data_IF_531765636847
#
_entry.id   IF_531765636847
#
_cell.length_a   1.000
_cell.length_b   1.000
_cell.length_c   1.000
_cell.angle_alpha   90.00
_cell.angle_beta   90.00
_cell.angle_gamma   90.00
#
_symmetry.space_group_name_H-M   'P 1'
#
loop_
_entity.id
_entity.type
_entity.pdbx_description
1 polymer ?
#
# COMPACT_ATOMS: atom_id res chain seq x y z
N UNK A 1 -28.65 -34.59 10.67
CA UNK A 1 -27.46 -33.77 10.49
C UNK A 1 -27.82 -32.53 9.42
N UNK A 2 -27.36 -31.39 10.08
CA UNK A 2 -27.63 -30.18 9.95
C UNK A 2 -26.63 -29.45 8.96
N UNK A 3 -27.32 -28.66 8.17
CA UNK A 3 -26.49 -27.52 7.51
C UNK A 3 -25.93 -26.39 8.36
N UNK A 4 -24.16 -26.42 7.76
CA UNK A 4 -24.15 -25.01 8.22
C UNK A 4 -24.23 -24.16 8.78
N UNK A 5 -24.74 -23.60 9.54
CA UNK A 5 -25.11 -22.13 10.13
C UNK A 5 -24.65 -21.10 8.99
N UNK A 6 -25.63 -20.70 8.10
CA UNK A 6 -25.37 -19.55 7.10
C UNK A 6 -24.91 -18.00 7.81
N UNK A 7 -24.13 -18.12 7.69
CA UNK A 7 -23.34 -17.04 8.70
C UNK A 7 -24.04 -15.17 7.87
N UNK A 8 -24.70 -14.58 8.48
CA UNK A 8 -25.12 -13.27 7.72
C UNK A 8 -23.98 -12.09 7.90
N UNK A 9 -22.74 -11.98 7.01
CA UNK A 9 -22.01 -10.97 6.99
C UNK A 9 -22.28 -9.58 7.64
N UNK A 10 -23.79 -9.49 7.03
CA UNK A 10 -23.93 -7.71 7.53
C UNK A 10 -24.23 -7.65 8.85
N UNK A 11 -24.39 -8.73 9.89
CA UNK A 11 -24.21 -8.77 11.42
C UNK A 11 -22.78 -8.13 11.88
N UNK A 12 -21.69 -8.42 11.07
CA UNK A 12 -20.30 -8.14 11.52
C UNK A 12 -19.98 -6.90 11.85
N UNK A 13 -19.72 -6.54 12.88
CA UNK A 13 -18.70 -5.06 13.31
C UNK A 13 -17.62 -5.15 13.08
N UNK A 14 -16.73 -4.47 12.22
CA UNK A 14 -15.32 -4.17 11.95
C UNK A 14 -15.18 -3.52 12.73
N UNK A 15 -14.38 -3.47 13.72
CA UNK A 15 -13.58 -2.54 14.66
C UNK A 15 -12.04 -2.41 14.81
N UNK A 16 -11.90 -1.82 14.13
CA UNK A 16 -10.22 -0.81 14.31
C UNK A 16 -9.43 -1.03 15.35
N UNK A 17 -9.29 -2.40 16.44
CA UNK A 17 -9.17 -2.48 18.16
C UNK A 17 -7.21 -2.63 17.75
N UNK A 18 -6.88 -2.15 17.08
CA UNK A 18 -5.24 -1.94 17.49
C UNK A 18 -4.74 -0.95 18.32
N UNK A 19 -3.92 -1.40 18.97
CA UNK A 19 -3.05 -0.55 19.84
C UNK A 19 -2.28 0.39 19.29
N UNK A 20 -1.91 1.15 20.29
CA UNK A 20 -0.89 2.27 19.41
C UNK A 20 -0.20 1.98 18.67
N UNK A 21 0.41 2.44 17.75
CA UNK A 21 1.68 1.72 16.77
C UNK A 21 2.42 1.03 16.70
N UNK A 22 2.22 -0.28 16.23
CA UNK A 22 2.72 -1.73 16.19
C UNK A 22 4.12 -1.24 16.45
N UNK A 23 4.94 -1.23 17.38
CA UNK A 23 6.43 -0.95 16.94
C UNK A 23 7.21 -2.15 15.80
N UNK A 24 7.12 -1.94 14.99
CA UNK A 24 8.35 -2.45 13.79
C UNK A 24 9.80 -1.62 13.95
N UNK A 25 10.58 -3.32 14.23
CA UNK A 25 12.13 -3.26 14.14
C UNK A 25 12.79 -2.77 12.68
N UNK A 26 13.81 -1.87 12.52
CA UNK A 26 14.30 -2.49 11.37
C UNK A 26 14.96 -4.09 11.24
N UNK A 27 15.18 -4.95 12.07
CA UNK A 27 15.46 -5.77 11.54
C UNK A 27 14.35 -6.65 10.73
N UNK A 28 13.21 -6.53 11.57
CA UNK A 28 11.64 -7.39 10.89
C UNK A 28 11.35 -6.60 9.65
N UNK A 29 11.76 -5.08 9.57
CA UNK A 29 11.69 -4.55 7.98
C UNK A 29 12.12 -5.24 6.74
N UNK A 30 13.35 -5.45 7.43
CA UNK A 30 14.50 -6.27 6.44
C UNK A 30 14.34 -7.94 6.24
N UNK A 31 13.68 -8.31 6.95
CA UNK A 31 12.99 -9.79 7.25
C UNK A 31 12.26 -9.92 5.92
N UNK A 32 11.13 -8.69 6.15
CA UNK A 32 10.22 -8.48 5.22
C UNK A 32 10.72 -8.21 3.65
N UNK A 33 11.50 -6.65 3.82
CA UNK A 33 11.97 -6.90 2.29
C UNK A 33 12.73 -7.48 1.92
N UNK A 34 13.35 -8.29 2.32
CA UNK A 34 14.00 -9.59 1.92
C UNK A 34 13.11 -10.90 1.25
N UNK A 35 11.55 -10.96 1.73
CA UNK A 35 10.86 -11.80 0.69
C UNK A 35 10.40 -11.23 -0.43
N UNK A 36 9.97 -9.71 -0.78
CA UNK A 36 9.41 -8.86 -1.11
C UNK A 36 9.74 -7.61 -1.87
N UNK A 37 11.28 -7.68 -2.15
CA UNK A 37 11.93 -6.61 -2.52
C UNK A 37 11.75 -6.93 -4.19
N UNK A 38 12.43 -8.27 -4.70
CA UNK A 38 12.19 -7.69 -5.86
C UNK A 38 11.09 -8.00 -6.42
N UNK A 39 9.95 -7.56 -5.70
CA UNK A 39 8.83 -8.16 -6.41
C UNK A 39 8.13 -6.08 -6.38
N UNK A 40 8.60 -5.69 -5.25
CA UNK A 40 8.63 -4.15 -4.92
C UNK A 40 9.02 -3.35 -6.43
N UNK A 41 10.54 -3.89 -6.44
CA UNK A 41 11.35 -3.38 -7.68
C UNK A 41 11.17 -3.61 -9.14
N UNK A 42 10.38 -4.66 -8.97
CA UNK A 42 9.59 -4.75 -10.49
C UNK A 42 8.34 -4.09 -10.60
N UNK A 43 7.68 -3.94 -9.58
CA UNK A 43 6.36 -3.25 -9.82
C UNK A 43 6.80 -1.49 -9.62
N UNK A 44 7.65 -1.47 -8.89
CA UNK A 44 8.25 0.15 -8.67
C UNK A 44 9.60 1.03 -8.95
N UNK A 45 10.16 0.32 -10.12
CA UNK A 45 11.34 0.62 -10.10
C UNK A 45 10.72 1.61 -11.59
N UNK A 46 11.31 3.05 -11.21
CA UNK A 46 10.74 4.00 -12.76
C UNK A 46 11.84 3.39 -13.90
N UNK A 47 10.61 3.33 -14.80
CA UNK A 47 11.60 2.85 -16.14
C UNK A 47 12.38 3.47 -16.25
N UNK A 48 13.83 3.56 -16.74
CA UNK A 48 15.10 3.56 -16.93
C UNK A 48 15.26 4.87 -17.47
N UNK A 49 15.49 6.06 -16.96
CA UNK A 49 15.01 7.53 -17.51
C UNK A 49 15.67 7.62 -19.01
N UNK A 50 14.83 7.85 -19.86
CA UNK A 50 15.08 7.81 -21.40
C UNK A 50 16.36 8.59 -21.66
N UNK A 51 17.32 8.49 -22.19
CA UNK A 51 18.43 9.06 -22.05
C UNK A 51 18.39 10.36 -23.07
N UNK A 52 18.00 11.19 -22.02
CA UNK A 52 17.44 12.90 -22.17
C UNK A 52 18.52 13.45 -23.02
N UNK A 53 18.37 13.25 -24.13
CA UNK A 53 18.93 15.07 -25.13
C UNK A 53 17.78 16.15 -24.69
N UNK A 54 19.22 16.83 -24.12
CA UNK A 54 18.57 17.87 -23.09
C UNK A 54 17.73 18.99 -23.32
N UNK A 55 16.55 18.24 -22.95
CA UNK A 55 15.26 19.18 -23.45
C UNK A 55 14.35 18.40 -22.92
N UNK A 56 14.35 18.03 -21.42
CA UNK A 56 12.69 17.84 -21.07
C UNK A 56 13.08 18.07 -19.54
N UNK A 57 13.13 19.31 -19.06
CA UNK A 57 12.74 19.42 -17.50
C UNK A 57 11.45 19.01 -17.22
N UNK A 58 11.23 17.71 -17.09
CA UNK A 58 9.87 17.29 -16.10
C UNK A 58 9.76 18.44 -15.22
N UNK A 59 8.60 18.85 -15.30
CA UNK A 59 7.79 19.71 -14.09
C UNK A 59 7.55 18.37 -13.39
N UNK A 60 7.85 18.74 -12.23
CA UNK A 60 7.26 17.86 -11.01
C UNK A 60 5.81 18.90 -10.82
N UNK A 61 4.54 18.24 -11.03
CA UNK A 61 3.83 18.39 -10.61
C UNK A 61 4.02 17.76 -9.34
N UNK A 62 3.57 19.12 -7.99
CA UNK A 62 3.37 18.85 -6.58
C UNK A 62 2.13 18.16 -6.60
N UNK A 63 1.98 17.01 -6.64
CA UNK A 63 0.70 16.36 -6.06
C UNK A 63 0.55 16.71 -5.15
N UNK A 64 -0.66 17.47 -4.83
CA UNK A 64 -0.98 17.91 -3.81
C UNK A 64 -1.11 16.72 -2.46
N UNK A 65 -0.70 17.00 -1.17
CA UNK A 65 -0.23 16.76 -0.44
C UNK A 65 -1.41 15.96 0.54
N UNK A 66 -2.17 15.24 -0.60
CA UNK A 66 -3.42 14.30 -0.28
C UNK A 66 -3.04 13.30 0.75
N UNK A 67 -3.07 12.42 1.44
CA UNK A 67 -2.45 11.05 2.22
C UNK A 67 -2.73 10.06 0.94
N UNK A 68 -2.20 8.92 0.59
CA UNK A 68 -2.61 7.95 -0.59
C UNK A 68 -3.66 7.47 0.37
N UNK A 69 -3.67 7.02 1.75
CA UNK A 69 -5.03 6.56 2.30
C UNK A 69 -6.29 7.51 2.65
N UNK A 70 -6.49 8.84 1.86
CA UNK A 70 -7.77 8.95 1.48
C UNK A 70 -8.51 8.35 0.56
N UNK A 71 -9.42 7.02 1.16
CA UNK A 71 -10.11 6.57 -0.30
C UNK A 71 -11.21 7.59 -1.12
N UNK A 72 -11.18 7.45 -2.14
CA UNK A 72 -12.34 8.48 -2.81
C UNK A 72 -14.12 8.17 -2.14
N UNK A 73 -14.38 9.14 -1.83
CA UNK A 73 -16.03 8.69 -1.26
C UNK A 73 -16.55 7.92 -2.47
N UNK A 74 -16.94 6.60 -1.83
CA UNK A 74 -17.31 5.44 -2.42
C UNK A 74 -18.81 6.27 -2.06
N UNK A 75 -19.66 5.71 -2.89
CA UNK A 75 -21.18 6.37 -3.09
C UNK A 75 -22.28 5.51 -2.35
#
# INVERSE_FOLDING_TARGET
MGRPPKHDLSTWDVVDDWPDPLPVTEVEIAVFERWFGDFFDELFDPPAPPSIAPETSAHVEVMDDEPLWSWPDLP
#
